data_IF_023669836815
#
_entry.id   IF_023669836815
#
_cell.length_a   1.000
_cell.length_b   1.000
_cell.length_c   1.000
_cell.angle_alpha   90.00
_cell.angle_beta   90.00
_cell.angle_gamma   90.00
#
_symmetry.space_group_name_H-M   'P 1'
#
loop_
_entity.id
_entity.type
_entity.pdbx_description
1 polymer ?
#
# COMPACT_ATOMS: atom_id res chain seq x y z
N UNK A 1 -23.28 7.11 -11.78
CA UNK A 1 -22.46 5.83 -10.96
C UNK A 1 -22.62 4.47 -11.22
N UNK A 2 -21.60 4.27 -12.30
CA UNK A 2 -22.22 3.18 -13.44
C UNK A 2 -21.98 1.69 -12.04
N UNK A 3 -22.71 0.36 -12.27
CA UNK A 3 -22.50 -0.41 -11.17
C UNK A 3 -21.78 -1.39 -10.93
N UNK A 4 -20.53 -0.97 -11.64
CA UNK A 4 -18.91 -1.72 -12.05
C UNK A 4 -18.49 -1.17 -10.86
N UNK A 5 -18.47 0.25 -10.70
CA UNK A 5 -17.44 0.97 -9.62
C UNK A 5 -17.37 0.83 -8.05
N UNK A 6 -19.24 0.28 -8.41
CA UNK A 6 -19.54 -0.29 -6.47
C UNK A 6 -19.12 -1.78 -6.24
N UNK A 7 -18.81 -2.53 -7.55
CA UNK A 7 -18.26 -3.85 -7.42
C UNK A 7 -16.96 -3.70 -7.00
N UNK A 8 -16.03 -3.01 -7.66
CA UNK A 8 -14.68 -2.78 -7.23
C UNK A 8 -14.72 -2.04 -5.65
N UNK A 9 -15.60 -1.45 -5.23
CA UNK A 9 -15.04 -0.57 -3.77
C UNK A 9 -15.47 -1.56 -2.89
N UNK A 10 -15.63 -2.35 -3.03
CA UNK A 10 -16.67 -3.38 -2.19
C UNK A 10 -15.37 -4.24 -1.84
N UNK A 11 -14.63 -5.31 -2.68
CA UNK A 11 -13.61 -5.99 -2.95
C UNK A 11 -12.37 -5.53 -2.30
N UNK A 12 -11.92 -4.41 -2.44
CA UNK A 12 -10.84 -4.13 -1.78
C UNK A 12 -10.65 -3.00 -0.67
N UNK A 13 -12.32 -2.91 -0.11
CA UNK A 13 -12.58 -2.34 1.47
C UNK A 13 -12.58 -3.07 2.32
N UNK A 14 -11.30 -3.33 2.47
CA UNK A 14 -10.96 -4.05 4.16
C UNK A 14 -11.03 -2.64 5.61
N UNK A 15 -12.05 -2.95 6.24
CA UNK A 15 -12.68 -2.13 6.58
C UNK A 15 -11.49 -2.45 8.63
N UNK A 16 -10.95 -2.86 8.78
CA UNK A 16 -10.33 -3.57 9.84
C UNK A 16 -8.98 -3.71 9.92
N UNK A 17 -8.03 -3.89 10.49
CA UNK A 17 -6.52 -3.81 10.69
C UNK A 17 -6.44 -5.02 10.57
N UNK A 18 -6.87 -6.40 10.88
CA UNK A 18 -6.44 -7.66 10.92
C UNK A 18 -6.16 -8.21 9.66
N UNK A 19 -8.05 -7.74 8.27
CA UNK A 19 -8.20 -7.98 7.19
C UNK A 19 -7.03 -7.19 5.90
N UNK A 20 -6.17 -6.20 6.36
CA UNK A 20 -5.03 -5.41 6.17
C UNK A 20 -4.09 -5.77 6.00
N UNK A 21 -3.72 -6.21 7.38
CA UNK A 21 -2.76 -6.89 7.65
C UNK A 21 -2.32 -8.38 7.09
N UNK A 22 -3.00 -8.92 6.81
CA UNK A 22 -3.56 -10.42 6.25
C UNK A 22 -2.92 -10.01 4.60
N UNK A 23 -3.96 -9.29 4.12
CA UNK A 23 -3.43 -8.59 2.78
C UNK A 23 -2.23 -8.66 2.22
N UNK A 24 -1.73 -6.97 3.34
CA UNK A 24 -0.44 -7.31 3.16
C UNK A 24 0.52 -8.32 3.36
N UNK A 25 0.38 -9.34 3.91
CA UNK A 25 1.03 -10.67 3.96
C UNK A 25 1.32 -11.70 2.91
N UNK A 26 0.13 -11.42 2.21
CA UNK A 26 -0.32 -12.20 0.86
C UNK A 26 0.49 -11.22 -0.20
N UNK A 27 0.37 -9.79 -0.23
CA UNK A 27 1.12 -9.21 -1.20
C UNK A 27 2.45 -9.09 -1.00
N UNK A 28 2.71 -9.11 0.21
CA UNK A 28 4.49 -9.63 0.64
C UNK A 28 4.77 -10.65 -0.33
N UNK A 29 4.20 -11.81 0.14
CA UNK A 29 4.15 -13.08 -1.17
C UNK A 29 4.18 -13.28 -2.05
N UNK A 30 3.70 -11.95 -3.35
CA UNK A 30 3.58 -11.97 -4.26
C UNK A 30 4.11 -11.16 -4.59
N UNK A 31 5.32 -10.95 -4.11
CA UNK A 31 6.41 -9.54 -4.38
C UNK A 31 6.46 -8.86 -4.11
N UNK A 32 5.53 -7.82 -3.58
CA UNK A 32 5.69 -6.44 -3.38
C UNK A 32 6.39 -6.35 -1.88
N UNK A 33 6.70 -4.99 -1.87
CA UNK A 33 7.94 -4.85 -0.95
C UNK A 33 7.50 -3.78 -0.06
N UNK A 34 7.34 -2.56 -0.39
CA UNK A 34 6.87 -1.32 0.09
C UNK A 34 5.51 -1.24 -0.35
N UNK A 35 4.86 -0.52 0.98
CA UNK A 35 3.40 0.20 1.39
C UNK A 35 3.52 2.14 1.72
N UNK A 36 2.90 2.61 1.00
CA UNK A 36 2.83 3.94 0.64
C UNK A 36 1.52 4.41 1.00
N UNK A 37 1.32 5.69 1.93
CA UNK A 37 -0.34 6.14 1.98
C UNK A 37 -0.19 7.14 0.96
N UNK A 38 -1.18 7.40 0.17
CA UNK A 38 -1.25 8.66 -1.10
C UNK A 38 -1.76 9.93 -0.06
N UNK A 39 -1.37 10.68 -0.28
CA UNK A 39 -1.88 12.01 0.49
C UNK A 39 -3.74 12.00 0.68
N UNK A 40 -4.22 12.50 1.91
CA UNK A 40 -5.51 13.15 1.87
C UNK A 40 -6.83 11.78 1.64
N UNK A 41 -5.94 10.45 0.86
CA UNK A 41 -6.72 9.55 0.37
C UNK A 41 -6.94 8.24 1.49
N UNK A 42 -7.75 7.34 1.48
CA UNK A 42 -8.20 5.95 2.12
C UNK A 42 -7.36 5.17 1.40
N UNK A 43 -6.43 5.25 0.37
CA UNK A 43 -5.70 4.59 -0.15
C UNK A 43 -3.68 4.34 0.44
N UNK A 44 -4.04 2.81 0.81
CA UNK A 44 -2.70 2.82 0.36
C UNK A 44 -2.87 1.73 -1.00
N UNK A 45 -1.10 1.96 -1.47
CA UNK A 45 -0.68 2.21 -2.58
C UNK A 45 0.70 0.66 -2.57
N UNK A 46 1.01 -0.43 -2.95
CA UNK A 46 1.37 -1.32 -2.47
C UNK A 46 2.53 -1.59 -3.80
N UNK A 47 4.18 -1.81 -3.95
CA UNK A 47 4.92 -1.41 -4.87
C UNK A 47 5.73 -2.44 -4.46
N UNK A 48 6.19 -3.47 -5.55
CA UNK A 48 7.50 -4.29 -5.97
C UNK A 48 8.70 -3.84 -5.52
N UNK A 49 9.26 -2.74 -6.06
CA UNK A 49 10.41 -2.16 -5.61
C UNK A 49 10.52 -0.74 -4.71
N UNK A 50 11.15 -0.51 -4.48
CA UNK A 50 10.98 1.26 -3.86
C UNK A 50 10.48 2.44 -4.73
N UNK A 51 9.39 2.74 -4.44
CA UNK A 51 8.72 4.10 -4.81
C UNK A 51 8.95 4.99 -4.73
N UNK A 52 9.33 6.08 -5.69
CA UNK A 52 9.39 7.35 -5.75
C UNK A 52 8.40 8.42 -5.65
N UNK A 53 8.50 9.14 -4.57
CA UNK A 53 7.25 10.59 -4.69
C UNK A 53 7.55 11.64 -5.89
N UNK A 54 7.41 11.75 -6.72
CA UNK A 54 7.17 12.96 -7.76
C UNK A 54 6.93 14.26 -7.35
N UNK A 55 7.70 15.18 -7.23
CA UNK A 55 6.94 16.47 -7.19
C UNK A 55 6.29 17.35 -7.16
N UNK A 56 5.98 17.01 -8.53
CA UNK A 56 5.25 18.16 -9.20
C UNK A 56 3.66 17.48 -9.38
N UNK A 57 3.46 16.49 -8.82
CA UNK A 57 1.74 15.83 -8.71
C UNK A 57 1.39 15.17 -7.40
N UNK A 58 2.49 15.09 -6.58
CA UNK A 58 1.90 14.45 -5.38
C UNK A 58 2.07 12.90 -5.64
N UNK A 59 2.21 12.02 -6.53
CA UNK A 59 2.39 10.83 -7.35
C UNK A 59 3.13 10.09 -6.53
N UNK A 60 3.11 8.72 -6.27
CA UNK A 60 4.33 7.71 -6.22
C UNK A 60 4.34 6.90 -7.47
N UNK A 61 5.32 6.53 -7.79
CA UNK A 61 5.73 5.60 -8.76
C UNK A 61 7.54 5.27 -8.56
N UNK A 62 7.46 4.14 -9.34
CA UNK A 62 8.58 3.57 -9.93
C UNK A 62 9.62 4.45 -10.25
N UNK A 63 10.99 4.50 -9.62
CA UNK A 63 12.47 5.16 -10.49
C UNK A 63 12.19 4.68 -12.07
N UNK A 64 12.56 3.28 -12.12
CA UNK A 64 12.55 2.94 -13.46
C UNK A 64 11.09 1.74 -13.49
N UNK A 65 10.17 2.16 -14.23
CA UNK A 65 8.71 1.55 -14.20
C UNK A 65 9.32 0.89 -15.25
N UNK A 66 10.16 0.14 -16.02
CA UNK A 66 10.67 -0.83 -17.06
C UNK A 66 11.75 -1.66 -16.28
N UNK A 67 12.23 -1.69 -15.23
CA UNK A 67 12.73 -2.48 -14.19
C UNK A 67 12.05 -3.84 -14.42
N UNK A 68 12.94 -5.04 -15.04
CA UNK A 68 11.96 -6.28 -14.96
C UNK A 68 11.31 -6.68 -13.17
N UNK A 69 11.99 -6.59 -12.23
CA UNK A 69 11.13 -6.63 -10.82
C UNK A 69 10.09 -5.41 -10.69
N UNK A 70 9.55 -4.38 -11.75
CA UNK A 70 8.81 -3.49 -10.99
C UNK A 70 7.16 -4.17 -11.63
N UNK A 71 6.66 -4.61 -10.80
CA UNK A 71 4.72 -4.80 -10.84
C UNK A 71 4.40 -3.55 -11.07
N UNK A 72 3.43 -4.12 -11.46
CA UNK A 72 2.11 -3.00 -11.60
C UNK A 72 1.66 -2.80 -10.00
N UNK A 73 1.55 -1.50 -9.25
CA UNK A 73 1.43 -1.03 -8.24
C UNK A 73 -0.15 -1.82 -7.71
N UNK A 74 -0.80 -2.12 -6.39
CA UNK A 74 -1.68 -2.38 -5.96
C UNK A 74 -2.32 -1.79 -5.23
N UNK A 75 -3.55 -1.44 -5.50
CA UNK A 75 -4.56 -0.63 -4.18
C UNK A 75 -4.91 -1.43 -3.07
N UNK A 76 -4.68 -0.79 -1.92
CA UNK A 76 -5.77 -1.40 -0.55
C UNK A 76 -6.75 -0.01 -0.58
N UNK A 77 -7.85 -0.25 -0.05
CA UNK A 77 -8.33 0.86 0.77
C UNK A 77 -8.47 0.62 1.96
N UNK A 78 -7.91 1.16 2.71
CA UNK A 78 -7.77 0.82 4.25
C UNK A 78 -7.76 2.67 4.97
N UNK A 79 -8.50 2.78 5.94
CA UNK A 79 -8.85 4.01 6.62
C UNK A 79 -8.27 3.75 8.25
N UNK A 80 -7.86 2.36 8.55
CA UNK A 80 -7.71 1.70 10.07
C UNK A 80 -5.97 2.37 10.40
N UNK A 81 -5.45 1.87 9.39
CA UNK A 81 -3.59 1.72 9.63
C UNK A 81 -2.87 3.01 9.18
N UNK A 82 -3.35 4.00 10.16
CA UNK A 82 -2.69 5.08 10.42
C UNK A 82 -0.85 5.27 10.70
N UNK A 83 -0.63 4.70 11.25
CA UNK A 83 1.13 4.36 11.45
C UNK A 83 1.86 3.95 10.11
N UNK A 84 1.70 3.96 9.05
CA UNK A 84 1.91 4.04 7.52
C UNK A 84 1.57 5.58 7.51
N UNK A 85 2.35 6.43 8.04
CA UNK A 85 1.70 7.97 8.06
C UNK A 85 1.87 8.71 6.81
N UNK A 86 1.18 9.56 6.77
CA UNK A 86 0.71 10.18 5.61
C UNK A 86 2.32 10.95 5.53
N UNK A 87 3.86 10.71 5.69
CA UNK A 87 4.99 11.65 5.57
C UNK A 87 4.86 10.88 4.10
N UNK A 88 4.52 11.77 3.49
CA UNK A 88 5.13 12.71 2.05
C UNK A 88 6.57 12.39 1.37
N UNK A 89 7.74 11.48 2.39
CA UNK A 89 8.83 11.16 2.28
C UNK A 89 9.60 9.75 2.00
N UNK A 90 9.51 8.76 2.52
CA UNK A 90 9.58 7.57 2.35
C UNK A 90 8.56 6.31 2.52
N UNK A 91 8.93 5.67 1.75
CA UNK A 91 7.98 3.87 1.85
C UNK A 91 8.31 3.64 2.79
N UNK A 92 7.21 2.87 3.34
CA UNK A 92 7.31 1.71 4.33
C UNK A 92 7.47 0.30 3.72
N UNK A 93 8.44 -0.42 4.41
CA UNK A 93 8.68 -1.83 4.08
C UNK A 93 7.71 -2.44 4.62
N UNK A 94 6.69 -3.56 4.22
CA UNK A 94 5.64 -4.34 4.23
C UNK A 94 6.34 -5.25 5.78
N UNK A 95 7.67 -5.91 5.22
CA UNK A 95 8.47 -6.86 5.96
C UNK A 95 8.55 -5.91 7.58
N UNK A 96 9.12 -4.73 7.39
CA UNK A 96 8.92 -4.80 9.00
C UNK A 96 7.79 -3.84 9.60
N UNK A 97 6.68 -3.20 8.96
CA UNK A 97 5.42 -2.97 9.48
C UNK A 97 5.11 -4.46 9.68
N UNK A 98 4.68 -5.58 9.28
CA UNK A 98 4.64 -6.71 10.08
C UNK A 98 5.34 -6.96 10.88
N UNK A 99 6.74 -6.88 10.79
CA UNK A 99 7.31 -7.36 12.44
C UNK A 99 7.32 -6.81 13.27
N UNK A 100 6.84 -5.26 13.42
CA UNK A 100 7.48 -4.43 14.36
C UNK A 100 5.21 -4.88 15.10
N UNK A 101 4.48 -5.19 14.20
CA UNK A 101 3.62 -5.40 14.50
C UNK A 101 3.16 -6.86 15.66
N UNK A 102 4.05 -7.88 14.86
CA UNK A 102 4.07 -8.68 15.77
C UNK A 102 4.49 -8.48 17.15
N UNK A 103 5.62 -8.25 17.33
CA UNK A 103 6.09 -7.46 18.68
C UNK A 103 5.32 -6.62 19.50
N UNK A 104 4.14 -5.99 19.01
CA UNK A 104 3.27 -4.90 19.93
C UNK A 104 2.27 -6.05 20.28
N UNK A 105 2.05 -6.75 19.74
CA UNK A 105 0.59 -8.00 20.53
C UNK A 105 0.95 -9.06 20.87
N UNK A 106 2.86 -9.21 21.30
CA UNK A 106 3.12 -10.39 21.63
C UNK A 106 3.04 -9.99 23.40
#
# INVERSE_FOLDING_TARGET
MQQWEKKIKKKYALKNRQETMERLKELLSEGYKYVVREPESEWLLCFSLEPKKYGDGEFWGYVNEKDPGAQMAKQIKNTDITEIKWTNKVATSIEAFLDDEIILTG
#
